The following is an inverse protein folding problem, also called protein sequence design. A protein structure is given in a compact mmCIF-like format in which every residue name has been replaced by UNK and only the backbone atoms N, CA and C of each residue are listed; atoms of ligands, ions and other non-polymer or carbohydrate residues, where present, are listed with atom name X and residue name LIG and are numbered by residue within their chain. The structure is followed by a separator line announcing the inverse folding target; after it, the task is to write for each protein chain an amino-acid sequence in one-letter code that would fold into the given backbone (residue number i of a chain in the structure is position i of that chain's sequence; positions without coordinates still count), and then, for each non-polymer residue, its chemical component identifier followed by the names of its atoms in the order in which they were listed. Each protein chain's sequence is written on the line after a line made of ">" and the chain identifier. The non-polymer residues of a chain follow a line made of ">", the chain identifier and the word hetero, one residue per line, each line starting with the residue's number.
data_IF_830915246078
#
_entry.id   IF_830915246078
#
_cell.length_a   1.000
_cell.length_b   1.000
_cell.length_c   1.000
_cell.angle_alpha   90.00
_cell.angle_beta   90.00
_cell.angle_gamma   90.00
#
_symmetry.space_group_name_H-M   'P 1'
#
loop_
_entity.id
_entity.type
_entity.pdbx_description
1 polymer ?
#
# COMPACT_ATOMS: atom_id res chain seq x y z
N UNK A 1 3.93 26.44 -8.38
CA UNK A 1 2.33 25.91 -8.66
C UNK A 1 2.61 24.60 -8.43
N UNK A 2 1.30 23.95 -7.90
CA UNK A 2 1.23 22.62 -8.07
C UNK A 2 -0.42 22.32 -8.21
N UNK A 3 -0.12 21.13 -8.89
CA UNK A 3 -1.88 20.09 -9.03
C UNK A 3 -1.93 19.25 -8.29
N UNK A 4 -3.02 19.76 -7.37
CA UNK A 4 -3.09 18.59 -6.36
C UNK A 4 -4.94 17.97 -6.64
N UNK A 5 -4.79 17.32 -7.14
CA UNK A 5 -6.34 16.12 -7.54
C UNK A 5 -6.39 15.54 -6.15
N UNK A 6 -7.76 15.00 -6.15
CA UNK A 6 -8.04 14.18 -5.25
C UNK A 6 -9.21 12.87 -5.72
N UNK A 7 -8.62 11.42 -5.81
CA UNK A 7 -8.90 10.60 -5.74
C UNK A 7 -9.10 9.59 -5.28
N UNK A 8 -11.24 8.63 -5.72
CA UNK A 8 -11.54 7.60 -4.64
C UNK A 8 -11.86 6.74 -5.75
N UNK A 9 -11.69 5.46 -5.93
CA UNK A 9 -12.70 4.55 -6.38
C UNK A 9 -13.96 5.02 -5.83
N UNK A 10 -14.74 5.46 -6.59
CA UNK A 10 -16.02 5.83 -6.02
C UNK A 10 -17.22 5.01 -6.17
N UNK A 11 -16.82 3.90 -6.87
CA UNK A 11 -18.16 2.22 -6.84
C UNK A 11 -17.70 1.88 -5.06
N UNK A 12 -16.63 1.71 -5.04
CA UNK A 12 -15.96 1.18 -3.65
C UNK A 12 -16.38 2.43 -2.37
N UNK A 13 -16.19 3.13 -2.76
CA UNK A 13 -16.35 4.38 -1.65
C UNK A 13 -17.93 4.61 -1.77
N UNK A 14 -18.80 4.64 -2.23
CA UNK A 14 -19.88 5.11 -2.20
C UNK A 14 -21.07 3.53 -1.75
N UNK A 15 -20.55 2.45 -2.26
CA UNK A 15 -21.17 1.55 -2.01
C UNK A 15 -20.75 0.60 -0.16
N UNK A 16 -19.36 1.32 0.01
CA UNK A 16 -18.54 0.39 0.80
C UNK A 16 -18.11 -1.35 0.63
N UNK A 17 -17.63 -1.30 -0.79
CA UNK A 17 -17.87 -2.77 -1.02
C UNK A 17 -17.23 -2.62 -2.39
N UNK A 18 -15.54 -3.73 -2.08
CA UNK A 18 -14.81 -3.66 -3.09
C UNK A 18 -15.60 -5.15 -4.11
N UNK A 19 -15.66 -4.62 -5.19
CA UNK A 19 -16.05 -4.94 -6.44
C UNK A 19 -14.50 -5.27 -7.28
N UNK A 20 -14.33 -6.90 -7.33
CA UNK A 20 -13.54 -7.16 -8.00
C UNK A 20 -13.49 -7.61 -9.27
N UNK A 21 -15.02 -7.44 -10.33
CA UNK A 21 -15.71 -8.20 -11.16
C UNK A 21 -15.72 -7.02 -12.13
N UNK A 22 -16.31 -5.81 -11.32
CA UNK A 22 -16.05 -4.70 -12.63
C UNK A 22 -16.58 -3.44 -11.65
N UNK A 23 -15.99 -2.42 -12.52
CA UNK A 23 -15.80 -1.12 -12.18
C UNK A 23 -16.03 -0.06 -13.55
N UNK A 24 -15.87 1.31 -13.24
CA UNK A 24 -16.19 2.41 -14.28
C UNK A 24 -15.05 3.28 -14.44
N UNK A 25 -15.15 3.54 -15.85
CA UNK A 25 -13.88 5.20 -15.38
C UNK A 25 -14.65 6.22 -15.59
N UNK A 26 -15.24 6.53 -14.36
CA UNK A 26 -15.96 7.74 -14.21
C UNK A 26 -15.14 8.92 -13.96
N UNK A 27 -14.16 9.00 -14.24
CA UNK A 27 -12.95 10.44 -14.77
C UNK A 27 -13.42 10.59 -16.30
N UNK A 28 -13.23 9.70 -16.98
CA UNK A 28 -13.53 9.34 -18.69
C UNK A 28 -14.77 9.60 -18.78
N UNK A 29 -15.97 9.53 -18.14
CA UNK A 29 -17.19 9.53 -18.28
C UNK A 29 -17.95 10.79 -17.93
N UNK A 30 -17.20 11.46 -16.87
CA UNK A 30 -17.86 12.92 -16.65
C UNK A 30 -16.64 13.57 -17.40
N UNK A 31 -15.29 13.68 -18.45
CA UNK A 31 -15.08 13.99 -19.31
C UNK A 31 -15.01 14.01 -20.71
N UNK A 32 -16.34 13.32 -20.79
CA UNK A 32 -16.72 12.83 -22.20
C UNK A 32 -16.28 12.64 -23.22
N UNK A 33 -15.37 11.04 -22.48
CA UNK A 33 -14.60 9.86 -23.51
C UNK A 33 -15.22 9.47 -23.91
N UNK A 34 -16.57 8.93 -23.69
CA UNK A 34 -16.89 7.81 -24.25
C UNK A 34 -18.42 8.90 -25.01
N UNK A 35 -19.50 7.58 -26.10
CA UNK A 35 -20.12 8.36 -26.58
C UNK A 35 -21.61 7.92 -25.42
N UNK A 36 -21.10 6.99 -25.26
CA UNK A 36 -21.93 6.14 -24.73
C UNK A 36 -21.59 5.64 -23.16
N UNK A 37 -22.35 5.63 -21.35
CA UNK A 37 -21.62 5.79 -20.58
C UNK A 37 -21.25 4.19 -20.07
N UNK A 38 -22.08 2.98 -21.35
CA UNK A 38 -21.98 1.52 -20.79
C UNK A 38 -20.40 1.18 -21.61
N UNK A 39 -19.86 1.98 -21.96
CA UNK A 39 -18.53 1.74 -22.85
C UNK A 39 -17.43 1.98 -21.74
N UNK A 40 -17.55 2.95 -20.32
CA UNK A 40 -16.97 2.97 -19.34
C UNK A 40 -16.70 1.69 -18.53
N UNK A 41 -17.45 1.00 -18.36
CA UNK A 41 -17.73 -0.40 -18.11
C UNK A 41 -16.36 -1.39 -18.11
N UNK A 42 -15.60 -1.69 -16.86
CA UNK A 42 -14.17 -2.59 -17.04
C UNK A 42 -14.55 -3.73 -16.34
N UNK A 43 -14.18 -4.79 -16.76
CA UNK A 43 -14.95 -5.89 -16.42
C UNK A 43 -13.22 -7.20 -16.37
N UNK A 44 -13.29 -7.63 -15.01
CA UNK A 44 -12.01 -8.10 -14.46
C UNK A 44 -11.08 -7.44 -13.79
N UNK A 45 -10.26 -8.35 -12.83
CA UNK A 45 -9.31 -7.17 -12.33
C UNK A 45 -8.17 -6.03 -12.85
N UNK A 46 -7.77 -7.38 -13.76
CA UNK A 46 -6.62 -6.20 -14.53
C UNK A 46 -7.16 -5.29 -15.13
N UNK A 47 -8.20 -5.28 -15.51
CA UNK A 47 -9.26 -3.94 -16.45
C UNK A 47 -9.73 -2.78 -15.33
N UNK A 48 -10.00 -3.11 -14.33
CA UNK A 48 -10.31 -2.44 -13.25
C UNK A 48 -9.08 -1.42 -12.47
N UNK A 49 -8.09 -2.30 -12.20
CA UNK A 49 -6.75 -1.82 -12.16
C UNK A 49 -5.94 -0.90 -12.89
N UNK A 50 -5.82 -1.30 -14.10
CA UNK A 50 -5.86 -0.09 -15.54
C UNK A 50 -6.24 0.87 -15.40
N UNK A 51 -7.61 0.99 -15.22
CA UNK A 51 -8.75 1.79 -15.36
C UNK A 51 -8.28 2.88 -14.37
N UNK A 52 -8.34 2.18 -13.25
CA UNK A 52 -7.96 3.61 -11.94
C UNK A 52 -6.48 4.05 -12.10
N UNK A 53 -5.19 2.96 -12.77
CA UNK A 53 -4.53 3.91 -13.25
C UNK A 53 -4.48 4.71 -14.26
N UNK A 54 -5.08 4.59 -15.39
CA UNK A 54 -5.62 5.69 -16.80
C UNK A 54 -6.38 6.45 -15.92
N UNK A 55 -7.44 6.65 -14.98
CA UNK A 55 -8.17 7.40 -14.24
C UNK A 55 -6.99 8.59 -13.62
N UNK A 56 -6.61 7.98 -12.80
CA UNK A 56 -4.61 9.37 -12.19
C UNK A 56 -4.14 9.65 -13.51
N UNK A 57 -3.52 8.80 -14.32
CA UNK A 57 -3.20 9.21 -15.34
C UNK A 57 -3.20 10.64 -16.26
N UNK A 58 -4.86 10.36 -16.88
CA UNK A 58 -5.37 11.52 -16.90
C UNK A 58 -5.72 12.67 -16.35
N UNK A 59 -6.03 12.76 -14.80
CA UNK A 59 -5.91 13.49 -13.95
C UNK A 59 -4.25 14.20 -13.81
N UNK A 60 -3.69 13.85 -14.26
CA UNK A 60 -2.11 14.22 -14.29
C UNK A 60 -1.76 14.76 -15.65
N UNK A 61 -2.39 14.04 -16.47
CA UNK A 61 -2.31 15.11 -17.64
C UNK A 61 -3.52 16.65 -18.06
N UNK A 62 -4.40 16.67 -16.94
CA UNK A 62 -5.28 17.90 -16.93
C UNK A 62 -4.19 18.61 -15.92
N UNK A 63 -3.38 18.44 -15.41
CA UNK A 63 -2.09 19.10 -14.66
C UNK A 63 -1.39 19.97 -15.79
N UNK A 64 -0.58 18.91 -16.35
CA UNK A 64 -0.29 18.96 -17.08
C UNK A 64 -0.57 20.63 -18.56
N UNK A 65 -1.68 20.08 -18.91
CA UNK A 65 -2.85 20.59 -20.12
C UNK A 65 -3.14 22.30 -19.82
N UNK A 66 -3.21 22.50 -18.32
CA UNK A 66 -4.30 23.66 -18.28
C UNK A 66 -3.31 24.88 -17.16
N UNK A 67 -2.17 24.16 -16.47
CA UNK A 67 -1.19 24.87 -15.79
C UNK A 67 0.36 24.33 -16.15
N UNK A 68 0.33 23.66 -17.16
CA UNK A 68 2.14 24.22 -17.79
C UNK A 68 2.58 22.57 -17.03
N UNK A 69 4.25 22.47 -16.82
CA UNK A 69 4.80 21.75 -16.03
C UNK A 69 5.23 22.02 -14.50
N UNK A 70 4.28 21.83 -13.95
CA UNK A 70 3.99 21.63 -12.79
C UNK A 70 4.08 20.54 -12.03
N UNK A 71 4.46 19.69 -10.67
CA UNK A 71 4.28 18.74 -10.25
C UNK A 71 2.66 18.43 -9.83
N UNK A 72 1.95 17.26 -10.22
CA UNK A 72 1.71 16.56 -9.79
C UNK A 72 1.28 15.68 -8.47
N UNK A 73 0.36 16.57 -7.36
CA UNK A 73 0.24 15.73 -6.34
C UNK A 73 -1.35 15.39 -5.35
N UNK A 74 -1.26 13.78 -5.46
CA UNK A 74 -2.27 13.22 -5.64
C UNK A 74 -2.55 13.74 -3.72
N UNK A 75 -3.65 14.67 -3.61
CA UNK A 75 -3.74 14.87 -1.95
C UNK A 75 -4.21 14.33 -1.29
N UNK A 76 -5.17 13.54 -1.99
CA UNK A 76 -5.91 12.50 -0.71
C UNK A 76 -6.19 11.06 -1.66
N UNK A 77 -6.17 9.77 -1.22
CA UNK A 77 -6.68 8.85 -2.29
C UNK A 77 -6.97 7.62 -0.72
N UNK A 78 -7.67 6.67 -1.10
CA UNK A 78 -7.97 5.84 0.05
C UNK A 78 -8.91 4.72 0.27
N UNK A 79 -9.28 4.27 1.01
CA UNK A 79 -10.53 3.15 0.75
C UNK A 79 -11.30 3.24 2.09
N UNK A 80 -12.84 2.97 2.09
CA UNK A 80 -13.75 2.72 3.43
C UNK A 80 -13.36 1.48 4.19
N UNK A 81 -12.48 1.38 5.43
CA UNK A 81 -12.64 0.58 5.94
C UNK A 81 -13.73 -0.29 6.56
N UNK A 82 -14.48 -0.23 6.98
CA UNK A 82 -15.78 -0.57 7.22
C UNK A 82 -17.17 -1.06 6.33
N UNK A 83 -16.42 -1.56 5.28
CA UNK A 83 -16.58 -2.66 4.30
C UNK A 83 -17.60 -3.55 4.79
N UNK A 84 -18.66 -3.99 4.17
CA UNK A 84 -19.51 -5.39 3.97
C UNK A 84 -20.27 -5.25 5.25
N UNK A 85 -20.54 -3.96 5.67
CA UNK A 85 -21.25 -4.22 7.47
C UNK A 85 -20.53 -4.49 8.25
N UNK A 86 -19.15 -3.87 8.54
CA UNK A 86 -18.15 -4.14 9.09
C UNK A 86 -17.53 -5.16 9.09
N UNK A 87 -17.94 -6.68 8.24
CA UNK A 87 -17.53 -8.21 8.45
C UNK A 87 -16.30 -8.22 8.86
N UNK A 88 -14.98 -7.34 8.24
CA UNK A 88 -13.17 -7.89 8.24
C UNK A 88 -13.63 -7.70 9.90
N UNK A 89 -14.19 -6.62 10.86
CA UNK A 89 -13.91 -6.47 12.20
C UNK A 89 -14.47 -7.85 12.99
N UNK A 90 -15.38 -8.57 12.65
CA UNK A 90 -15.46 -9.87 13.32
C UNK A 90 -14.93 -10.99 12.85
N UNK A 91 -14.60 -10.89 11.76
CA UNK A 91 -14.10 -12.19 10.94
C UNK A 91 -12.46 -12.01 10.72
N UNK A 92 -11.72 -11.33 11.36
CA UNK A 92 -10.42 -10.82 11.20
C UNK A 92 -9.75 -10.41 9.32
N UNK A 93 -11.02 -10.78 8.71
CA UNK A 93 -10.47 -11.27 7.18
C UNK A 93 -10.74 -9.79 6.39
N UNK A 94 -9.58 -9.01 6.08
CA UNK A 94 -9.17 -7.98 5.50
C UNK A 94 -9.20 -7.79 4.12
N UNK A 95 -9.43 -9.27 3.67
CA UNK A 95 -8.80 -9.64 2.20
C UNK A 95 -9.67 -8.37 1.03
N UNK A 96 -10.87 -7.82 1.47
CA UNK A 96 -11.59 -6.88 0.49
C UNK A 96 -10.44 -5.65 0.46
N UNK A 97 -10.50 -5.49 1.93
CA UNK A 97 -9.73 -4.08 2.38
C UNK A 97 -7.99 -3.66 1.50
N UNK A 98 -7.82 -5.10 1.71
CA UNK A 98 -6.28 -5.13 0.92
C UNK A 98 -6.40 -5.16 -0.43
N UNK A 99 -7.13 -5.72 -1.11
CA UNK A 99 -6.89 -5.56 -2.45
C UNK A 99 -7.49 -4.11 -3.30
N UNK A 100 -8.35 -3.86 -2.43
CA UNK A 100 -8.97 -2.38 -2.83
C UNK A 100 -7.53 -1.58 -2.43
N UNK A 101 -7.11 -1.30 -1.41
CA UNK A 101 -6.13 -0.68 -1.30
C UNK A 101 -4.55 -0.98 -1.82
N UNK A 102 -4.25 -2.02 -2.57
CA UNK A 102 -3.39 -2.55 -3.33
C UNK A 102 -3.87 -2.07 -4.59
N UNK A 103 -5.22 -2.21 -4.88
CA UNK A 103 -5.38 -1.35 -6.61
C UNK A 103 -5.23 0.23 -6.82
N UNK A 104 -5.47 0.68 -5.35
CA UNK A 104 -5.41 1.95 -5.57
C UNK A 104 -3.83 2.46 -5.83
N UNK A 105 -2.97 1.89 -4.87
CA UNK A 105 -1.48 1.90 -5.01
C UNK A 105 -1.21 1.17 -6.09
N UNK A 106 -1.33 0.35 -6.80
CA UNK A 106 -1.11 0.35 -8.35
C UNK A 106 -1.52 1.24 -8.94
N UNK A 107 -2.61 1.88 -9.31
CA UNK A 107 -3.21 2.98 -9.70
C UNK A 107 -1.69 4.28 -9.46
N UNK A 108 -1.60 4.33 -8.52
CA UNK A 108 -0.88 5.48 -8.26
C UNK A 108 0.68 5.38 -8.57
N UNK A 109 1.12 4.54 -8.35
CA UNK A 109 2.64 4.14 -8.81
C UNK A 109 2.70 4.04 -10.12
N UNK A 110 1.40 3.12 -11.09
CA UNK A 110 1.41 3.48 -12.28
C UNK A 110 0.85 4.22 -13.06
N UNK A 111 0.71 5.67 -12.53
CA UNK A 111 0.50 7.15 -13.18
C UNK A 111 0.97 7.86 -13.76
N UNK A 112 2.46 7.98 -13.35
CA UNK A 112 3.18 9.18 -12.72
C UNK A 112 3.17 9.97 -11.89
N UNK A 113 2.19 9.99 -11.39
CA UNK A 113 1.95 11.37 -10.57
C UNK A 113 3.49 11.35 -9.47
N UNK A 114 3.71 12.58 -9.49
CA UNK A 114 4.58 12.57 -8.99
C UNK A 114 4.98 12.49 -7.51
N UNK A 115 3.97 12.61 -6.83
CA UNK A 115 3.67 12.60 -5.29
C UNK A 115 1.98 12.07 -4.96
N UNK A 116 1.67 11.66 -3.71
CA UNK A 116 0.57 10.91 -2.88
C UNK A 116 0.53 11.00 -1.44
N UNK A 117 -0.50 11.48 -1.36
CA UNK A 117 -1.14 11.06 0.28
C UNK A 117 -2.22 10.08 0.85
N UNK A 118 -1.96 8.91 1.74
CA UNK A 118 -3.36 8.62 1.55
C UNK A 118 -3.44 9.23 2.75
N UNK A 119 -5.16 8.94 2.39
CA UNK A 119 -6.35 9.25 3.48
C UNK A 119 -6.55 8.68 4.52
N UNK A 120 -6.53 8.38 5.82
CA UNK A 120 -5.91 9.11 6.99
C UNK A 120 -5.40 8.72 7.59
N UNK A 121 -4.84 9.37 8.84
CA UNK A 121 -4.76 8.84 9.98
C UNK A 121 -5.21 9.56 10.90
N UNK A 122 -5.91 8.64 11.76
CA UNK A 122 -6.90 9.31 12.91
C UNK A 122 -6.30 8.82 13.95
N UNK A 123 -6.10 8.88 14.99
CA UNK A 123 -5.21 8.68 16.52
C UNK A 123 -6.39 7.85 17.48
N UNK A 124 -7.57 8.32 17.15
CA UNK A 124 -9.01 7.69 17.95
C UNK A 124 -9.32 6.86 17.61
N UNK A 125 -9.26 6.36 15.81
CA UNK A 125 -10.46 5.42 15.12
C UNK A 125 -10.38 4.34 15.92
N UNK A 126 -11.41 3.88 16.11
CA UNK A 126 -12.16 2.02 16.52
C UNK A 126 -13.20 1.15 15.55
N UNK A 127 -13.07 0.48 15.55
CA UNK A 127 -14.45 -0.25 14.84
C UNK A 127 -15.60 0.07 15.11
N UNK A 128 -16.46 0.46 16.26
CA UNK A 128 -17.20 1.00 16.47
C UNK A 128 -18.06 2.35 15.80
N UNK A 129 -17.21 3.25 15.72
CA UNK A 129 -17.36 4.17 15.22
C UNK A 129 -16.59 5.48 14.29
N UNK A 130 -15.70 4.72 13.93
CA UNK A 130 -15.13 4.82 12.63
C UNK A 130 -13.64 6.29 13.41
N UNK A 131 -13.71 6.94 12.83
CA UNK A 131 -12.81 8.39 13.15
C UNK A 131 -13.54 9.30 14.06
N UNK A 132 -14.74 8.93 14.58
CA UNK A 132 -15.64 9.99 15.62
C UNK A 132 -16.54 11.42 14.51
N UNK A 133 -16.30 11.39 13.47
CA UNK A 133 -16.30 12.20 12.22
C UNK A 133 -18.17 11.58 11.12
N UNK A 134 -19.35 11.42 11.12
CA UNK A 134 -19.56 10.91 10.59
C UNK A 134 -19.97 9.70 10.58
N UNK A 135 -19.00 8.70 11.39
CA UNK A 135 -19.18 7.51 11.13
C UNK A 135 -18.12 7.17 10.43
N UNK A 136 -17.47 7.78 9.56
CA UNK A 136 -16.72 7.26 8.20
C UNK A 136 -15.34 6.74 9.09
N UNK A 137 -14.98 5.63 8.01
CA UNK A 137 -13.63 4.83 8.34
C UNK A 137 -12.72 4.31 7.58
N UNK A 138 -11.81 5.39 7.35
CA UNK A 138 -10.78 6.22 6.42
C UNK A 138 -9.30 6.14 7.10
N UNK A 139 -9.49 6.13 8.18
CA UNK A 139 -8.21 6.00 8.93
C UNK A 139 -7.40 4.82 8.76
N UNK A 140 -6.04 4.50 8.66
CA UNK A 140 -5.15 3.73 8.52
C UNK A 140 -5.01 2.94 9.93
N UNK A 141 -5.14 3.82 10.88
CA UNK A 141 -5.20 3.07 12.10
C UNK A 141 -6.43 3.36 12.88
N UNK A 142 -6.61 1.79 13.35
CA UNK A 142 -7.44 1.83 14.54
C UNK A 142 -6.99 1.54 15.73
N UNK A 143 -7.77 1.65 16.66
CA UNK A 143 -6.75 1.20 18.17
C UNK A 143 -7.47 -0.63 18.60
N UNK A 144 -8.36 -0.78 17.84
CA UNK A 144 -8.35 -2.47 17.90
C UNK A 144 -7.86 -3.53 16.88
N UNK A 145 -6.84 -2.49 16.02
CA UNK A 145 -6.59 -3.50 14.94
C UNK A 145 -4.68 -3.80 15.69
N UNK A 146 -3.94 -4.97 15.11
CA UNK A 146 -2.48 -4.84 15.55
C UNK A 146 -2.05 -4.36 13.98
N UNK A 147 -0.74 -4.21 14.42
CA UNK A 147 0.17 -3.28 13.48
C UNK A 147 0.56 -5.31 12.96
N UNK A 148 1.37 -4.72 11.80
CA UNK A 148 2.04 -5.65 11.26
C UNK A 148 3.50 -6.13 12.09
N UNK A 149 4.21 -7.69 12.27
CA UNK A 149 4.87 -8.40 12.95
C UNK A 149 6.05 -7.71 12.52
N UNK A 150 7.18 -7.03 13.30
CA UNK A 150 8.35 -6.91 13.15
C UNK A 150 9.45 -7.92 13.09
N UNK A 151 10.14 -7.81 12.17
CA UNK A 151 11.18 -8.58 12.64
C UNK A 151 11.86 -9.13 13.92
N UNK A 152 12.37 -10.09 14.52
CA UNK A 152 13.09 -9.97 15.88
C UNK A 152 14.39 -9.32 15.41
N UNK A 153 14.89 -8.04 15.70
CA UNK A 153 16.33 -7.75 15.40
C UNK A 153 17.05 -8.61 15.92
N UNK A 154 18.19 -8.91 15.72
CA UNK A 154 19.17 -9.60 16.30
C UNK A 154 19.59 -8.72 17.67
N UNK A 155 19.84 -8.78 19.05
CA UNK A 155 20.51 -7.90 20.05
C UNK A 155 21.82 -7.53 20.03
N UNK A 156 21.97 -6.51 19.88
CA UNK A 156 23.51 -5.81 19.81
C UNK A 156 23.81 -6.11 21.45
N UNK A 157 24.61 -7.43 21.34
CA UNK A 157 25.46 -7.12 22.61
C UNK A 157 26.24 -6.23 23.02
N UNK A 158 25.63 -5.61 23.94
CA UNK A 158 26.37 -4.38 24.71
C UNK A 158 27.59 -5.08 25.80
N UNK A 159 28.97 -5.55 25.44
CA UNK A 159 29.80 -5.85 26.08
C UNK A 159 29.98 -5.06 27.04
N UNK A 160 29.46 -4.78 27.92
CA UNK A 160 29.93 -4.13 29.54
C UNK A 160 31.39 -4.31 29.80
N UNK A 161 32.58 -3.53 29.35
CA UNK A 161 33.12 -3.56 29.91
C UNK A 161 32.84 -2.24 31.06
N UNK A 162 32.36 -2.83 32.32
CA UNK A 162 32.19 -2.15 33.98
C UNK A 162 34.04 -1.37 33.93
N UNK A 163 33.75 -0.13 34.05
CA UNK A 163 34.71 0.67 34.72
C UNK A 163 33.75 1.85 35.21
N UNK A 164 33.22 2.14 36.65
CA UNK A 164 33.47 2.82 37.15
C UNK A 164 33.37 4.36 37.26
N UNK A 165 32.69 5.44 37.51
CA UNK A 165 32.47 6.56 37.75
C UNK A 165 30.79 7.50 38.59
N UNK A 166 30.71 7.18 40.01
CA UNK A 166 29.65 8.22 40.26
C UNK A 166 30.09 9.55 39.97
N UNK A 167 28.54 10.50 39.64
CA UNK A 167 28.36 11.20 40.06
C UNK A 167 27.43 12.32 39.13
N UNK A 168 26.10 12.08 39.14
CA UNK A 168 25.35 13.58 39.56
C UNK A 168 25.74 14.38 37.85
N UNK A 169 24.70 14.73 37.08
CA UNK A 169 23.95 16.27 36.76
C UNK A 169 23.00 16.12 35.80
N UNK A 170 21.91 16.57 36.02
CA UNK A 170 20.58 16.79 35.43
C UNK A 170 20.87 17.20 34.30
N UNK A 171 20.19 16.55 33.24
CA UNK A 171 19.60 17.14 31.87
C UNK A 171 18.24 16.46 31.10
N UNK A 172 17.35 17.52 31.30
CA UNK A 172 16.24 16.50 30.64
C UNK A 172 16.63 17.05 28.62
N UNK A 173 16.35 15.81 28.40
CA UNK A 173 15.89 15.43 27.01
C UNK A 173 15.14 14.58 27.47
N UNK A 174 13.61 14.77 26.69
CA UNK A 174 12.43 13.54 26.16
C UNK A 174 12.83 12.52 25.46
N UNK A 175 13.32 11.88 25.92
CA UNK A 175 13.71 10.43 24.79
C UNK A 175 11.86 10.24 24.85
N UNK A 176 11.84 9.57 23.52
CA UNK A 176 10.65 9.42 22.65
C UNK A 176 10.60 7.75 23.45
N UNK A 177 10.22 7.38 23.98
CA UNK A 177 9.71 5.90 24.67
C UNK A 177 10.24 4.59 23.52
N UNK A 178 10.97 4.35 23.80
CA UNK A 178 11.62 2.97 23.56
C UNK A 178 11.00 1.75 23.87
N UNK A 179 9.25 1.09 23.33
CA UNK A 179 8.72 0.25 23.52
C UNK A 179 8.87 -1.35 23.83
N UNK A 180 10.61 -1.35 24.30
CA UNK A 180 11.42 -2.41 24.60
C UNK A 180 11.35 -2.69 26.23
N UNK A 181 11.17 -1.37 26.55
CA UNK A 181 10.97 -1.18 28.38
C UNK A 181 9.83 -1.34 28.97
N UNK A 182 9.31 -1.91 29.41
CA UNK A 182 8.18 -1.85 30.68
C UNK A 182 8.15 -0.32 31.37
N UNK A 183 7.57 0.33 30.56
CA UNK A 183 7.19 1.42 31.63
C UNK A 183 5.94 1.67 32.09
N UNK A 184 4.95 2.09 33.43
CA UNK A 184 4.19 2.18 34.05
C UNK A 184 2.85 2.93 32.98
N UNK A 185 3.33 3.83 31.63
CA UNK A 185 2.47 3.97 30.90
C UNK A 185 1.83 3.30 29.45
N UNK A 186 2.78 2.47 29.62
CA UNK A 186 3.28 1.18 28.37
C UNK A 186 2.28 0.19 28.98
N UNK A 187 2.39 -0.57 30.32
CA UNK A 187 1.93 -0.79 30.67
C UNK A 187 0.21 -0.79 30.87
N UNK A 188 0.09 0.79 31.22
CA UNK A 188 -1.31 1.40 31.47
C UNK A 188 -2.22 0.93 29.89
N UNK A 189 -1.38 1.49 29.02
CA UNK A 189 -1.48 1.03 27.53
C UNK A 189 -2.25 -0.31 27.35
N UNK A 190 -1.19 -1.46 27.52
CA UNK A 190 -1.26 -2.70 27.34
C UNK A 190 -2.73 -3.26 28.22
N UNK A 191 -3.05 -2.99 29.21
CA UNK A 191 -3.95 -2.93 30.28
C UNK A 191 -5.51 -2.10 30.20
N UNK A 192 -5.22 -1.05 29.43
CA UNK A 192 -6.46 -0.36 28.61
C UNK A 192 -7.09 -1.00 27.51
N UNK A 193 -6.64 -2.04 27.12
CA UNK A 193 -6.94 -2.95 25.76
C UNK A 193 -7.09 -4.01 26.27
N UNK A 194 -8.47 -4.32 27.12
CA UNK A 194 -9.26 -5.29 27.88
C UNK A 194 -9.75 -5.90 26.40
N UNK A 195 -8.63 -7.06 25.66
CA UNK A 195 -9.06 -8.81 25.16
C UNK A 195 -9.54 -9.55 26.16
N UNK A 196 -11.06 -9.18 26.79
CA UNK A 196 -11.79 -10.44 27.51
C UNK A 196 -13.13 -10.02 27.40
N UNK A 197 -13.23 -11.20 25.84
CA UNK A 197 -14.69 -11.80 25.79
C UNK A 197 -14.27 -13.25 26.54
N UNK A 198 -14.58 -13.66 27.20
CA UNK A 198 -14.49 -14.93 27.68
C UNK A 198 -15.98 -15.84 27.64
N UNK A 199 -16.10 -15.61 26.33
CA UNK A 199 -16.72 -16.78 25.52
C UNK A 199 -16.12 -17.52 24.76
N UNK A 200 -15.92 -18.98 24.76
CA UNK A 200 -15.27 -19.60 24.08
C UNK A 200 -16.16 -19.86 22.69
N UNK A 201 -15.47 -19.04 22.03
CA UNK A 201 -16.02 -18.89 20.09
C UNK A 201 -16.04 -19.93 19.45
N UNK A 202 -16.79 -20.97 19.42
CA UNK A 202 -17.09 -22.02 18.60
C UNK A 202 -15.32 -21.98 17.52
N UNK A 203 -14.72 -22.93 17.48
CA UNK A 203 -13.56 -23.22 16.91
C UNK A 203 -14.42 -23.44 15.13
N UNK A 204 -14.58 -22.25 14.24
CA UNK A 204 -14.57 -22.57 12.97
C UNK A 204 -13.12 -22.27 12.34
N UNK A 205 -12.48 -23.47 11.87
CA UNK A 205 -10.85 -23.08 11.49
C UNK A 205 -10.56 -22.85 10.47
N UNK A 206 -11.87 -22.07 9.70
CA UNK A 206 -11.58 -21.23 8.53
C UNK A 206 -11.00 -19.66 8.75
N UNK A 207 -11.95 -19.37 10.23
CA UNK A 207 -11.80 -17.82 10.10
C UNK A 207 -10.42 -17.39 11.49
N UNK A 208 -9.51 -18.45 11.52
CA UNK A 208 -7.81 -18.30 11.95
C UNK A 208 -6.85 -18.22 11.48
N UNK A 209 -7.11 -18.22 9.50
CA UNK A 209 -5.87 -18.47 8.52
C UNK A 209 -5.38 -17.40 8.31
N UNK A 210 -6.25 -15.93 8.36
CA UNK A 210 -5.82 -14.60 7.49
C UNK A 210 -6.14 -13.72 8.42
N UNK A 211 -5.29 -13.66 10.07
CA UNK A 211 -5.11 -12.36 10.50
C UNK A 211 -5.07 -11.06 9.82
N UNK A 212 -5.98 -10.53 8.98
CA UNK A 212 -5.59 -9.59 8.26
C UNK A 212 -5.26 -8.29 8.93
N UNK A 213 -4.00 -6.96 8.75
CA UNK A 213 -3.84 -5.98 9.44
C UNK A 213 -4.12 -4.88 8.88
N UNK A 214 -5.55 -5.13 8.63
CA UNK A 214 -6.25 -3.97 8.08
C UNK A 214 -5.93 -3.23 6.84
N UNK A 215 -5.21 -4.09 6.21
CA UNK A 215 -4.47 -4.21 4.67
C UNK A 215 -3.15 -2.97 5.04
N UNK A 216 -2.27 -2.89 6.25
CA UNK A 216 -1.47 -2.64 6.18
C UNK A 216 0.13 -3.00 5.51
N UNK A 217 -0.02 -4.81 5.07
CA UNK A 217 0.44 -5.44 3.84
C UNK A 217 0.05 -4.55 2.35
N UNK A 218 -0.78 -4.03 2.34
CA UNK A 218 -1.08 -3.38 0.66
C UNK A 218 -0.46 -1.16 1.28
N UNK A 219 -0.41 -0.87 2.16
CA UNK A 219 -0.21 0.41 1.90
C UNK A 219 1.54 0.97 2.86
N UNK A 220 1.96 -0.22 3.20
CA UNK A 220 3.04 -0.11 3.67
C UNK A 220 4.59 -0.77 2.66
N UNK A 221 4.38 0.53 1.55
CA UNK A 221 4.76 -0.25 0.43
C UNK A 221 6.51 0.36 0.28
N UNK A 222 7.31 -0.55 -0.79
CA UNK A 222 8.77 0.09 -0.98
C UNK A 222 8.30 1.40 -1.77
N UNK A 223 8.84 2.62 -1.63
CA UNK A 223 9.00 4.10 -1.65
C UNK A 223 10.30 4.50 -2.14
N UNK A 224 10.51 5.11 -3.42
CA UNK A 224 11.77 5.85 -3.64
C UNK A 224 11.79 7.48 -3.49
N UNK A 225 12.01 7.60 -1.94
CA UNK A 225 12.62 8.65 -1.12
C UNK A 225 13.20 9.63 -2.02
N UNK A 226 14.27 9.31 -2.67
CA UNK A 226 15.48 10.04 -3.16
C UNK A 226 15.57 9.45 -4.46
N UNK A 227 15.51 9.81 -5.55
CA UNK A 227 16.43 9.76 -6.94
C UNK A 227 17.10 10.36 -7.57
N UNK A 228 18.39 9.89 -7.82
CA UNK A 228 19.18 10.65 -8.60
C UNK A 228 18.95 10.41 -10.41
N UNK A 229 17.87 10.91 -10.82
CA UNK A 229 17.59 11.41 -11.86
C UNK A 229 16.05 11.60 -12.27
N UNK A 230 15.42 10.73 -13.52
CA UNK A 230 13.83 11.32 -13.32
C UNK A 230 13.39 9.85 -13.32
N UNK A 231 12.91 9.62 -12.69
CA UNK A 231 11.69 8.26 -12.39
C UNK A 231 10.85 7.73 -14.27
N UNK A 232 11.40 6.68 -14.89
CA UNK A 232 10.93 6.53 -15.77
C UNK A 232 9.76 5.50 -15.30
N UNK A 233 9.87 4.58 -14.42
CA UNK A 233 8.21 3.75 -13.78
C UNK A 233 8.82 3.10 -12.42
N UNK A 234 7.86 3.50 -11.41
CA UNK A 234 7.95 2.98 -10.08
C UNK A 234 7.23 1.50 -10.17
N UNK A 235 7.19 0.28 -9.62
CA UNK A 235 5.16 -0.46 -8.82
C UNK A 235 6.18 -1.32 -8.11
N UNK A 236 4.73 -1.48 -7.05
CA UNK A 236 5.53 -2.41 -6.53
C UNK A 236 4.36 -3.63 -6.27
N UNK A 237 4.61 -5.14 -6.89
CA UNK A 237 3.88 -5.68 -6.74
C UNK A 237 3.43 -6.55 -5.61
N UNK A 238 2.03 -6.86 -4.66
CA UNK A 238 2.21 -6.85 -3.62
C UNK A 238 1.80 -9.02 -4.03
N UNK A 239 1.43 -9.05 -4.67
CA UNK A 239 0.92 -10.58 -4.82
C UNK A 239 2.26 -11.27 -4.94
N UNK A 240 3.37 -10.99 -6.00
CA UNK A 240 4.42 -11.52 -5.99
C UNK A 240 5.96 -10.83 -5.11
N UNK A 241 5.07 -10.04 -4.17
CA UNK A 241 6.05 -9.43 -3.94
C UNK A 241 7.66 -8.57 -4.31
N UNK A 242 7.68 -8.34 -5.31
CA UNK A 242 7.96 -7.57 -5.91
C UNK A 242 8.51 -6.08 -6.83
N UNK A 243 9.41 -5.22 -6.13
CA UNK A 243 9.26 -3.80 -6.54
C UNK A 243 10.12 -3.71 -7.61
N UNK A 244 9.86 -2.75 -8.72
CA UNK A 244 10.70 -2.50 -9.79
C UNK A 244 10.61 -0.69 -9.33
N UNK A 245 11.79 -0.09 -9.99
CA UNK A 245 12.26 1.13 -10.41
C UNK A 245 13.34 1.05 -11.41
N UNK A 246 12.38 1.97 -12.07
CA UNK A 246 13.61 1.85 -13.52
C UNK A 246 13.78 3.83 -13.99
N UNK A 247 14.90 4.14 -13.53
CA UNK A 247 15.33 5.79 -13.69
C UNK A 247 15.93 6.05 -14.91
N UNK A 248 16.16 7.23 -15.30
CA UNK A 248 16.88 7.53 -16.45
C UNK A 248 17.98 8.82 -15.69
N UNK A 249 19.18 8.40 -15.25
CA UNK A 249 20.24 8.96 -14.70
C UNK A 249 20.74 10.48 -15.88
N UNK A 250 21.11 11.72 -15.48
CA UNK A 250 21.71 12.28 -16.13
C UNK A 250 23.82 12.31 -16.65
N UNK A 251 23.92 11.45 -15.18
CA UNK A 251 25.48 10.95 -15.03
C UNK A 251 25.52 9.87 -14.07
N UNK A 252 26.52 9.16 -13.51
CA UNK A 252 26.65 8.03 -12.85
C UNK A 252 26.61 8.84 -11.25
N UNK A 253 25.69 7.91 -10.90
CA UNK A 253 24.91 8.56 -9.18
C UNK A 253 26.65 9.10 -8.40
N UNK A 254 27.22 10.13 -8.27
CA UNK A 254 27.91 9.91 -6.94
C UNK A 254 28.22 9.67 -5.52
N UNK A 255 28.94 9.28 -4.99
CA UNK A 255 28.93 8.43 -3.64
C UNK A 255 28.37 8.93 -2.57
N UNK A 256 28.15 10.62 -2.88
CA UNK A 256 27.41 11.33 -1.79
C UNK A 256 25.90 11.30 -2.00
N UNK A 257 25.37 10.51 -3.08
CA UNK A 257 23.96 10.63 -3.77
C UNK A 257 23.76 9.84 -4.19
N UNK A 258 23.56 8.53 -3.91
CA UNK A 258 22.74 7.42 -4.00
C UNK A 258 21.35 7.88 -4.49
N UNK A 259 20.39 6.99 -5.61
CA UNK A 259 19.38 6.86 -5.29
C UNK A 259 18.90 5.90 -4.19
N UNK A 260 17.91 6.63 -3.01
CA UNK A 260 17.56 6.05 -1.71
C UNK A 260 15.95 5.33 -1.92
N UNK A 261 15.88 4.04 -1.73
CA UNK A 261 14.34 3.50 -1.44
C UNK A 261 13.93 2.65 -0.03
N UNK A 262 12.90 3.32 0.64
CA UNK A 262 12.70 2.80 1.59
C UNK A 262 11.88 1.61 1.16
N UNK A 263 12.41 0.73 2.18
CA UNK A 263 12.19 -0.88 2.09
C UNK A 263 11.34 -1.38 2.78
N UNK A 264 10.54 -1.84 3.40
CA UNK A 264 9.54 -2.23 4.04
C UNK A 264 10.21 -3.35 4.86
N UNK A 265 10.74 -3.86 6.04
CA UNK A 265 11.11 -5.59 6.14
C UNK A 265 9.98 -6.30 6.66
N UNK A 266 8.73 -5.93 6.45
CA UNK A 266 7.68 -7.07 6.34
C UNK A 266 7.75 -7.77 5.11
N UNK A 267 8.08 -7.07 4.11
CA UNK A 267 8.07 -7.11 2.67
C UNK A 267 9.60 -7.78 2.46
N UNK A 268 10.32 -7.42 2.71
CA UNK A 268 11.67 -7.34 2.11
C UNK A 268 12.54 -7.60 3.52
N UNK A 269 12.65 -8.40 4.14
CA UNK A 269 13.53 -8.68 5.02
C UNK A 269 15.21 -9.26 4.52
N UNK A 270 15.93 -8.63 5.41
CA UNK A 270 16.87 -8.42 4.83
C UNK A 270 17.68 -9.87 4.36
N UNK A 271 17.68 -11.00 5.44
CA UNK A 271 18.19 -12.00 4.75
C UNK A 271 17.29 -13.12 3.56
N UNK A 272 16.07 -12.52 3.21
CA UNK A 272 15.25 -13.12 2.18
C UNK A 272 14.59 -11.98 1.14
N UNK A 273 15.25 -10.97 0.93
CA UNK A 273 15.40 -10.54 -0.34
C UNK A 273 16.29 -10.67 -1.12
N UNK A 274 16.03 -10.60 -2.35
CA UNK A 274 16.65 -10.10 -3.87
C UNK A 274 17.28 -9.40 -4.41
N UNK A 275 18.09 -8.49 -4.51
CA UNK A 275 18.39 -6.93 -4.78
C UNK A 275 18.94 -7.09 -6.70
N UNK A 276 18.19 -7.30 -7.72
CA UNK A 276 19.10 -7.11 -8.85
C UNK A 276 19.19 -5.60 -9.21
N UNK A 277 19.87 -5.21 -10.06
CA UNK A 277 20.30 -4.08 -10.50
C UNK A 277 21.10 -3.80 -11.57
N UNK A 278 20.65 -3.09 -12.59
CA UNK A 278 21.31 -3.09 -14.22
C UNK A 278 22.78 -2.21 -13.97
N UNK A 279 23.47 -2.08 -13.20
CA UNK A 279 24.58 -1.66 -12.87
C UNK A 279 25.11 -0.53 -11.50
N UNK A 280 26.23 -0.68 -11.27
CA UNK A 280 26.92 -0.02 -9.76
C UNK A 280 26.59 -0.93 -8.81
N UNK A 281 26.15 -0.78 -7.61
CA UNK A 281 26.17 -1.07 -6.46
C UNK A 281 24.88 -0.69 -5.78
N UNK A 282 25.12 -1.38 -4.54
CA UNK A 282 23.79 -1.15 -3.98
C UNK A 282 24.06 -1.72 -2.48
N UNK A 283 23.51 -0.93 -1.32
CA UNK A 283 23.46 -1.68 0.35
C UNK A 283 22.29 -1.07 0.82
N UNK A 284 21.99 -2.34 1.92
CA UNK A 284 20.97 -2.42 2.59
C UNK A 284 21.54 -1.70 3.72
N UNK A 285 20.90 -0.18 4.40
CA UNK A 285 21.03 0.47 5.79
C UNK A 285 20.04 0.44 6.22
N UNK A 286 19.96 0.47 7.75
CA UNK A 286 18.71 0.47 8.48
C UNK A 286 19.17 2.25 9.42
N UNK A 287 18.40 2.85 9.29
CA UNK A 287 18.42 4.47 10.07
C UNK A 287 17.13 4.42 11.44
N UNK A 288 17.37 4.97 11.86
CA UNK A 288 16.58 5.27 13.11
C UNK A 288 16.26 7.03 13.46
N UNK A 289 16.80 7.72 12.56
CA UNK A 289 16.63 9.46 12.62
C UNK A 289 15.46 9.44 13.05
N UNK A 290 14.55 9.09 12.67
CA UNK A 290 12.97 9.68 13.14
C UNK A 290 12.28 8.79 13.36
N UNK A 291 12.89 8.04 14.55
CA UNK A 291 12.36 7.73 15.88
C UNK A 291 11.70 6.40 15.81
N UNK A 292 11.95 5.69 14.17
CA UNK A 292 11.38 4.50 14.05
C UNK A 292 12.35 4.16 13.26
N UNK A 293 13.16 2.68 13.79
CA UNK A 293 13.68 1.89 12.69
C UNK A 293 13.52 1.72 11.55
N UNK A 294 13.77 2.61 10.12
CA UNK A 294 13.32 2.27 8.73
C UNK A 294 15.02 1.28 7.81
N UNK A 295 14.35 0.17 7.61
CA UNK A 295 15.28 -0.13 6.12
C UNK A 295 15.04 0.49 5.01
N UNK A 296 16.09 0.90 4.37
CA UNK A 296 16.43 1.47 3.18
C UNK A 296 17.13 1.01 2.48
N UNK A 297 17.17 0.39 1.34
CA UNK A 297 18.40 0.37 -0.17
C UNK A 297 18.90 1.64 -0.68
N UNK A 298 20.39 1.81 -0.74
CA UNK A 298 21.09 2.71 -1.54
C UNK A 298 21.54 2.39 -2.53
N UNK A 299 21.47 2.86 -3.41
CA UNK A 299 21.86 2.58 -5.15
C UNK A 299 22.46 3.44 -5.88
N UNK A 300 23.62 3.30 -6.36
CA UNK A 300 24.64 4.00 -6.99
C UNK A 300 24.85 3.44 -8.52
N UNK A 301 24.24 3.75 -9.49
CA UNK A 301 24.08 3.52 -10.92
C UNK A 301 24.80 4.09 -11.69
N UNK A 302 25.02 4.04 -13.08
CA UNK A 302 25.85 4.14 -13.90
C UNK A 302 24.23 5.25 -14.60
N UNK A 303 25.05 6.13 -15.50
CA UNK A 303 24.51 6.94 -16.53
C UNK A 303 23.07 6.60 -17.16
N UNK A 304 22.32 7.25 -17.66
CA UNK A 304 21.44 6.58 -18.59
C UNK A 304 20.17 6.06 -18.06
N UNK A 305 19.20 5.04 -18.62
CA UNK A 305 18.69 4.33 -18.26
C UNK A 305 18.93 3.22 -17.26
N UNK A 306 18.44 3.01 -16.10
CA UNK A 306 18.73 2.17 -15.21
C UNK A 306 17.67 1.28 -14.41
N UNK A 307 18.27 0.43 -13.69
CA UNK A 307 16.62 -0.18 -13.65
C UNK A 307 16.77 -1.18 -12.28
N UNK A 308 16.34 -1.38 -11.25
CA UNK A 308 16.40 -2.04 -9.72
C UNK A 308 15.18 -2.71 -9.74
N UNK A 309 15.91 -3.83 -9.49
CA UNK A 309 14.46 -5.39 -9.16
C UNK A 309 14.57 -5.58 -8.01
N UNK A 310 13.92 -5.33 -6.65
CA UNK A 310 13.73 -6.01 -5.68
C UNK A 310 12.94 -7.26 -5.48
N UNK A 311 13.14 -8.68 -4.96
CA UNK A 311 12.21 -9.52 -4.88
C UNK A 311 12.34 -9.89 -3.45
N UNK A 312 10.88 -9.94 -2.54
CA UNK A 312 10.85 -10.23 -1.25
C UNK A 312 9.85 -11.36 -0.86
N UNK A 313 9.43 -11.42 -0.04
CA UNK A 313 8.77 -12.65 0.70
C UNK A 313 7.63 -12.51 0.13
N UNK A 314 7.47 -14.22 -0.21
CA UNK A 314 6.06 -13.92 -1.18
C UNK A 314 4.78 -14.63 0.43
N UNK A 315 3.99 -13.66 0.63
CA UNK A 315 3.29 -14.27 1.90
C UNK A 315 1.30 -14.59 1.74
N UNK A 316 1.13 -15.79 2.19
CA UNK A 316 0.04 -16.23 1.94
C UNK A 316 -1.23 -15.35 1.73
N UNK A 317 -1.30 -14.50 2.38
CA UNK A 317 -2.21 -13.04 2.27
C UNK A 317 -2.40 -12.35 1.29
N UNK A 318 -1.46 -12.19 0.47
CA UNK A 318 -0.72 -11.73 -0.77
C UNK A 318 -1.58 -12.25 -1.83
N UNK A 319 -2.54 -13.70 -1.86
CA UNK A 319 -3.30 -14.07 -2.99
C UNK A 319 -4.57 -14.22 -2.29
N UNK A 320 -5.52 -12.97 -2.79
CA UNK A 320 -7.08 -13.16 -2.74
C UNK A 320 -7.57 -14.75 -3.07
N UNK A 321 -8.09 -14.87 -2.20
CA UNK A 321 -8.89 -16.29 -2.45
C UNK A 321 -10.28 -16.07 -3.14
N UNK A 322 -10.38 -16.92 -4.12
CA UNK A 322 -11.57 -16.17 -5.15
C UNK A 322 -10.75 -16.03 -6.59
N UNK A 323 -9.80 -15.88 -6.97
CA UNK A 323 -9.14 -15.33 -7.89
C UNK A 323 -9.57 -17.10 -9.22
N UNK A 324 -9.47 -17.81 -9.14
CA UNK A 324 -9.95 -19.17 -10.32
C UNK A 324 -10.99 -19.52 -10.37
N UNK A 325 -12.17 -19.23 -9.14
CA UNK A 325 -13.19 -19.94 -9.15
C UNK A 325 -14.30 -18.69 -9.50
N UNK A 326 -14.16 -17.62 -9.70
CA UNK A 326 -14.97 -16.31 -9.77
C UNK A 326 -15.09 -16.27 -11.28
N UNK A 327 -13.46 -16.41 -11.89
CA UNK A 327 -13.03 -16.09 -13.42
C UNK A 327 -14.46 -17.72 -13.92
N UNK A 328 -14.07 -18.20 -13.73
CA UNK A 328 -14.74 -19.69 -14.28
C UNK A 328 -16.15 -19.54 -14.01
N UNK A 329 -17.18 -18.48 -13.27
CA UNK A 329 -18.26 -18.45 -13.11
C UNK A 329 -18.50 -17.34 -14.61
N UNK A 330 -17.70 -16.18 -14.60
CA UNK A 330 -17.56 -14.99 -15.51
C UNK A 330 -18.02 -15.53 -16.89
N UNK A 331 -16.70 -17.11 -17.31
CA UNK A 331 -16.26 -17.48 -18.71
C UNK A 331 -17.97 -18.13 -18.87
N UNK A 332 -18.28 -19.04 -18.01
CA UNK A 332 -19.42 -19.56 -18.39
C UNK A 332 -21.23 -18.82 -18.18
N UNK A 333 -20.52 -17.53 -17.71
CA UNK A 333 -21.85 -16.82 -17.75
C UNK A 333 -21.46 -16.01 -19.61
N UNK A 334 -20.61 -15.21 -19.72
CA UNK A 334 -20.42 -15.03 -20.84
C UNK A 334 -20.59 -15.96 -22.35
N UNK A 335 -20.43 -17.10 -21.95
CA UNK A 335 -21.15 -18.35 -23.04
C UNK A 335 -22.89 -18.49 -22.76
N UNK A 336 -22.63 -18.19 -21.99
CA UNK A 336 -24.48 -18.24 -21.73
C UNK A 336 -25.31 -17.06 -22.16
N UNK A 337 -24.93 -15.98 -22.72
CA UNK A 337 -24.98 -15.09 -23.58
C UNK A 337 -24.86 -14.76 -24.98
N UNK A 338 -24.47 -15.87 -26.12
CA UNK A 338 -24.30 -15.80 -27.06
C UNK A 338 -25.13 -15.99 -28.05
N UNK A 339 -25.43 -14.43 -28.58
CA UNK A 339 -26.42 -14.19 -29.60
C UNK A 339 -25.93 -14.61 -30.78
N UNK A 340 -26.82 -15.48 -31.33
CA UNK A 340 -25.83 -16.36 -32.33
C UNK A 340 -25.65 -15.19 -33.83
N UNK A 341 -24.85 -14.79 -34.07
CA UNK A 341 -24.81 -13.92 -35.24
C UNK A 341 -24.02 -14.96 -36.37
N UNK A 342 -24.74 -16.04 -36.84
CA UNK A 342 -24.63 -17.01 -37.74
C UNK A 342 -25.13 -17.16 -39.09
N UNK A 343 -25.28 -17.23 -40.17
CA UNK A 343 -25.97 -17.01 -41.38
C UNK A 343 -26.74 -16.30 -41.44
N UNK A 344 -27.24 -15.38 -42.04
CA UNK A 344 -27.91 -15.02 -43.30
C UNK A 344 -27.22 -14.63 -44.76
N UNK A 345 -26.99 -15.68 -45.53
CA UNK A 345 -26.46 -15.73 -47.63
C UNK A 345 -28.05 -15.84 -48.08
N UNK A 346 -28.54 -14.33 -48.26
CA UNK A 346 -29.27 -14.06 -49.15
C UNK A 346 -28.67 -14.56 -50.42
N UNK A 347 -29.61 -15.56 -51.45
CA UNK A 347 -29.27 -15.73 -52.77
C UNK A 347 -30.78 -14.92 -53.09
#
# INVERSE_FOLDING_TARGET
>A
MAFTPHYYDGITLMTKHWNSTWNVDVVGVLRGKYWHPALAIRIGETAIRNCLRDQLATLRQEGLDRIGKHPCVLSEFGIPYDMDDKKAYKTGDYSSQSAAMDANYFAVEGSQIEGHCLWTYCARNDHLRGDFWNGEDLSILSLDDKPLPESPVPEYSQSSLDLARTATVANTKKDVADDRNVTPDNLKRTLTNPSISSAPSAKDPQLTNAPGFRAAEAFVRPTPTVVYGDIVSTGFDLRQCTYLLKVKAPKAAPDESPTIVYLPEYHFPKEQCEVAVSSGKWELSTDDEEGTTLQKLKWWHAEGEQSLKISGLVRKHNVPVGSEEDAGYLEQCQQGYGFNFGSCSVM
#
